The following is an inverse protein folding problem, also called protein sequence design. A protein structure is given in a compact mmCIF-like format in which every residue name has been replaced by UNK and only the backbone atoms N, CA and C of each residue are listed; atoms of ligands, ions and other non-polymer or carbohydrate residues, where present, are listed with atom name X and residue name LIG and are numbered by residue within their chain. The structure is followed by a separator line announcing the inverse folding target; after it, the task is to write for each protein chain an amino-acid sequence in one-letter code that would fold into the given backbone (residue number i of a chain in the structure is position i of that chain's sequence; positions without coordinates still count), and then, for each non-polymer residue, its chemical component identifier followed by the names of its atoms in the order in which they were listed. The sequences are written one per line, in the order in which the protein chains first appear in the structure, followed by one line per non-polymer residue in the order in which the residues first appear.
data_IF_308363908880
#
_entry.id   IF_308363908880
#
_cell.length_a   1.000
_cell.length_b   1.000
_cell.length_c   1.000
_cell.angle_alpha   90.00
_cell.angle_beta   90.00
_cell.angle_gamma   90.00
#
_symmetry.space_group_name_H-M   'P 1'
#
loop_
_entity.id
_entity.type
_entity.pdbx_description
1 polymer ?
2 non-polymer ?
3 non-polymer ?
4 water ?
#
# COMPACT_ATOMS: atom_id res chain seq x y z
N UNK A 1 -24.69 -6.28 24.45
CA UNK A 1 -23.53 -7.12 24.72
C UNK A 1 -22.38 -6.77 23.82
N UNK A 2 -21.30 -7.54 23.95
CA UNK A 2 -20.20 -7.46 23.02
C UNK A 2 -20.12 -8.70 22.12
N UNK A 3 -21.25 -9.38 21.88
CA UNK A 3 -21.18 -10.66 21.18
C UNK A 3 -20.86 -10.50 19.69
N UNK A 4 -21.00 -9.29 19.13
CA UNK A 4 -20.67 -9.04 17.73
C UNK A 4 -19.26 -8.49 17.53
N UNK A 5 -18.48 -8.30 18.59
CA UNK A 5 -17.23 -7.56 18.48
C UNK A 5 -16.05 -8.52 18.55
N UNK A 6 -15.11 -8.35 17.64
CA UNK A 6 -13.89 -9.16 17.59
C UNK A 6 -12.88 -8.48 18.51
N UNK A 7 -12.46 -9.16 19.58
CA UNK A 7 -11.58 -8.46 20.51
C UNK A 7 -10.22 -8.22 19.89
N UNK A 8 -9.54 -7.21 20.44
CA UNK A 8 -8.17 -6.85 20.13
C UNK A 8 -7.31 -8.09 19.97
N UNK A 9 -6.65 -8.23 18.83
CA UNK A 9 -5.85 -9.43 18.59
C UNK A 9 -4.73 -9.12 17.62
N UNK A 10 -3.70 -9.95 17.65
CA UNK A 10 -2.58 -9.75 16.75
C UNK A 10 -3.01 -10.06 15.33
N UNK A 11 -2.66 -9.18 14.40
CA UNK A 11 -3.19 -9.24 13.05
C UNK A 11 -2.80 -10.53 12.34
N UNK A 12 -3.73 -11.05 11.55
CA UNK A 12 -3.42 -12.18 10.69
C UNK A 12 -3.67 -11.91 9.21
N UNK A 13 -4.22 -10.75 8.84
CA UNK A 13 -4.52 -10.51 7.43
C UNK A 13 -3.32 -10.00 6.64
N UNK A 14 -3.22 -10.45 5.39
CA UNK A 14 -2.19 -9.91 4.54
C UNK A 14 -2.50 -8.48 4.14
N UNK A 15 -1.43 -7.76 3.81
CA UNK A 15 -1.49 -6.43 3.23
C UNK A 15 -1.50 -6.50 1.72
N UNK A 16 -0.51 -7.19 1.13
CA UNK A 16 -0.46 -7.38 -0.31
C UNK A 16 -1.25 -8.64 -0.66
N UNK A 17 -2.19 -8.52 -1.59
CA UNK A 17 -3.03 -9.66 -1.94
C UNK A 17 -2.67 -10.33 -3.26
N UNK A 18 -2.01 -9.63 -4.20
CA UNK A 18 -1.87 -10.17 -5.56
C UNK A 18 -0.58 -9.76 -6.26
N UNK A 19 0.19 -8.81 -5.75
CA UNK A 19 1.33 -8.28 -6.47
C UNK A 19 2.52 -9.22 -6.29
N UNK A 20 3.10 -9.66 -7.42
CA UNK A 20 4.39 -10.38 -7.45
C UNK A 20 4.48 -11.46 -6.38
N UNK A 21 3.48 -12.35 -6.36
CA UNK A 21 3.41 -13.29 -5.25
C UNK A 21 4.44 -14.42 -5.36
N UNK A 22 5.18 -14.51 -6.46
CA UNK A 22 6.33 -15.43 -6.51
C UNK A 22 7.59 -14.81 -5.93
N UNK A 23 7.54 -13.53 -5.52
CA UNK A 23 8.68 -12.89 -4.88
C UNK A 23 8.45 -12.95 -3.38
N UNK A 24 9.33 -13.57 -2.59
CA UNK A 24 9.04 -13.72 -1.16
C UNK A 24 9.16 -12.43 -0.34
N UNK A 25 9.73 -11.36 -0.88
CA UNK A 25 9.74 -10.08 -0.16
C UNK A 25 9.98 -8.98 -1.18
N UNK A 26 8.95 -8.19 -1.45
CA UNK A 26 8.98 -7.21 -2.53
C UNK A 26 9.64 -5.94 -2.00
N UNK A 27 10.82 -5.63 -2.55
CA UNK A 27 11.61 -4.44 -2.24
C UNK A 27 11.86 -3.70 -3.54
N UNK A 28 11.84 -2.37 -3.49
CA UNK A 28 12.16 -1.57 -4.65
C UNK A 28 13.26 -0.61 -4.26
N UNK A 29 14.16 -0.33 -5.19
CA UNK A 29 15.28 0.55 -4.88
C UNK A 29 15.54 1.41 -6.09
N UNK A 30 15.57 2.73 -5.88
CA UNK A 30 15.71 3.71 -6.95
C UNK A 30 16.81 4.69 -6.61
N UNK A 31 17.59 5.08 -7.62
CA UNK A 31 18.62 6.11 -7.47
C UNK A 31 17.97 7.47 -7.66
N UNK A 32 18.21 8.39 -6.72
CA UNK A 32 17.69 9.76 -6.87
C UNK A 32 17.94 10.32 -8.26
N UNK A 33 19.14 10.08 -8.81
CA UNK A 33 19.54 10.66 -10.08
C UNK A 33 18.57 10.32 -11.21
N UNK A 34 17.99 9.12 -11.17
CA UNK A 34 17.03 8.70 -12.19
C UNK A 34 15.63 9.22 -11.95
N UNK A 35 15.33 9.76 -10.77
CA UNK A 35 14.00 10.30 -10.53
C UNK A 35 13.85 11.66 -11.20
N UNK A 36 12.66 11.91 -11.74
CA UNK A 36 12.34 13.20 -12.33
C UNK A 36 11.97 14.20 -11.26
N UNK A 37 11.02 15.08 -11.59
CA UNK A 37 10.63 16.11 -10.63
C UNK A 37 9.85 15.52 -9.46
N UNK A 38 8.98 14.55 -9.73
CA UNK A 38 8.15 13.99 -8.68
C UNK A 38 7.92 12.50 -8.92
N UNK A 39 8.02 11.71 -7.84
CA UNK A 39 7.63 10.30 -7.85
C UNK A 39 6.69 10.06 -6.69
N UNK A 40 5.56 9.42 -6.96
CA UNK A 40 4.54 9.14 -5.95
C UNK A 40 4.43 7.63 -5.80
N UNK A 41 4.88 7.11 -4.65
CA UNK A 41 4.98 5.67 -4.44
C UNK A 41 3.80 5.11 -3.65
N UNK A 42 3.29 3.97 -4.13
CA UNK A 42 2.19 3.28 -3.46
C UNK A 42 2.63 2.61 -2.15
N UNK A 43 1.85 2.83 -1.08
CA UNK A 43 2.05 2.15 0.20
C UNK A 43 0.86 1.29 0.59
N UNK A 44 -0.08 1.10 -0.31
CA UNK A 44 -1.28 0.31 -0.06
C UNK A 44 -1.33 -1.01 -0.82
N UNK A 45 -0.42 -1.27 -1.77
CA UNK A 45 -0.37 -2.56 -2.47
C UNK A 45 -1.65 -2.86 -3.25
N UNK A 46 -2.31 -1.81 -3.75
CA UNK A 46 -3.48 -1.99 -4.58
C UNK A 46 -3.31 -1.36 -5.96
N UNK A 47 -2.30 -0.52 -6.14
CA UNK A 47 -2.13 0.21 -7.39
C UNK A 47 -1.93 -0.77 -8.54
N UNK A 48 -2.58 -0.49 -9.67
CA UNK A 48 -2.27 -1.23 -10.89
C UNK A 48 -0.89 -0.89 -11.44
N UNK A 49 -0.28 0.21 -11.00
CA UNK A 49 1.04 0.62 -11.46
C UNK A 49 2.08 0.48 -10.36
N UNK A 50 1.78 -0.34 -9.35
CA UNK A 50 2.72 -0.56 -8.27
C UNK A 50 4.11 -0.79 -8.84
N UNK A 51 5.16 -0.19 -8.27
CA UNK A 51 5.22 0.57 -7.01
C UNK A 51 4.79 2.05 -7.05
N UNK A 52 4.18 2.53 -8.13
CA UNK A 52 3.71 3.92 -8.21
C UNK A 52 2.25 4.02 -7.82
N UNK A 53 1.91 5.10 -7.11
CA UNK A 53 0.53 5.30 -6.67
C UNK A 53 -0.36 5.62 -7.86
N UNK A 54 -1.53 4.99 -7.92
CA UNK A 54 -2.51 5.32 -8.95
C UNK A 54 -3.86 5.73 -8.35
N UNK A 55 -3.89 6.13 -7.08
CA UNK A 55 -5.14 6.51 -6.44
C UNK A 55 -6.01 5.37 -5.95
N UNK A 56 -5.55 4.12 -6.10
CA UNK A 56 -6.32 2.98 -5.57
C UNK A 56 -6.49 3.07 -4.06
N UNK A 57 -5.57 3.74 -3.36
CA UNK A 57 -5.72 3.85 -1.91
C UNK A 57 -7.07 4.42 -1.50
N UNK A 58 -7.66 5.28 -2.34
CA UNK A 58 -8.95 5.88 -2.00
C UNK A 58 -10.04 4.83 -1.87
N UNK A 59 -10.08 3.88 -2.80
CA UNK A 59 -11.01 2.77 -2.67
C UNK A 59 -10.68 1.90 -1.47
N UNK A 60 -9.39 1.58 -1.25
CA UNK A 60 -9.03 0.78 -0.07
C UNK A 60 -9.56 1.43 1.20
N UNK A 61 -9.31 2.73 1.33
CA UNK A 61 -9.65 3.45 2.56
C UNK A 61 -11.15 3.48 2.77
N UNK A 62 -11.91 3.71 1.69
CA UNK A 62 -13.36 3.78 1.79
C UNK A 62 -13.96 2.42 2.11
N UNK A 63 -13.47 1.35 1.47
CA UNK A 63 -14.04 0.03 1.71
C UNK A 63 -13.62 -0.58 3.04
N UNK A 64 -12.45 -0.26 3.57
CA UNK A 64 -12.02 -0.90 4.82
C UNK A 64 -12.03 0.02 6.03
N UNK A 65 -12.24 1.32 5.84
CA UNK A 65 -12.12 2.25 6.95
C UNK A 65 -10.70 2.67 7.30
N UNK A 66 -9.71 2.33 6.46
CA UNK A 66 -8.29 2.60 6.69
C UNK A 66 -7.96 4.05 6.31
N UNK A 67 -6.71 4.44 6.52
CA UNK A 67 -6.25 5.82 6.33
C UNK A 67 -4.86 5.88 5.70
N UNK A 68 -4.55 4.94 4.77
CA UNK A 68 -3.21 4.89 4.17
C UNK A 68 -3.17 5.76 2.92
N UNK A 69 -1.96 6.16 2.54
CA UNK A 69 -1.74 6.95 1.35
C UNK A 69 -0.28 6.90 0.96
N UNK A 70 0.10 7.59 -0.10
CA UNK A 70 1.40 7.34 -0.76
C UNK A 70 2.55 8.10 -0.13
N UNK A 71 3.74 7.82 -0.66
CA UNK A 71 4.97 8.46 -0.24
C UNK A 71 5.52 9.22 -1.44
N UNK A 72 5.82 10.50 -1.24
CA UNK A 72 6.17 11.39 -2.33
C UNK A 72 7.62 11.82 -2.17
N UNK A 73 8.39 11.68 -3.24
CA UNK A 73 9.76 12.17 -3.31
C UNK A 73 9.80 13.19 -4.43
N UNK A 74 10.15 14.43 -4.11
CA UNK A 74 10.00 15.52 -5.07
C UNK A 74 11.27 16.36 -5.12
N UNK A 75 11.33 17.17 -6.17
CA UNK A 75 12.36 18.20 -6.45
C UNK A 75 13.63 17.58 -7.01
X LIG B 1 -1.50 2.78 -3.19
X LIG B 1 -1.94 5.35 -3.71
X LIG B 1 -2.51 3.60 -4.94
X LIG B 1 -0.93 4.51 -1.96
X LIG C 1 -1.84 15.01 1.20
X LIG C 1 -2.79 15.28 -0.17
X LIG C 1 -4.21 14.96 0.07
X LIG C 1 -2.85 16.72 -0.49
X LIG C 1 -2.18 14.34 -1.62
X LIG C 1 -1.02 14.67 -2.33
X LIG C 1 0.04 16.05 -1.89
X LIG C 1 -0.66 13.89 -3.42
X LIG C 1 -1.43 12.81 -3.82
X LIG C 1 -1.02 12.02 -4.96
X LIG C 1 -0.53 12.64 -6.18
X LIG C 1 -0.60 11.59 -7.29
X LIG C 1 -1.63 10.70 -7.49
X LIG C 1 -1.32 9.93 -8.56
X LIG C 1 -0.09 10.33 -9.03
X LIG C 1 0.35 11.36 -8.24
X LIG C 1 -2.58 12.49 -3.11
X LIG C 1 -2.95 13.26 -2.02
X LIG C 1 -3.49 11.32 -3.49
X LIG C 1 -4.41 10.99 -2.69
X LIG C 1 -3.33 10.71 -4.59
#
# INVERSE_FOLDING_TARGET
TKRFYVKDHRNKAMINLHIQKDNPKIVHAFDMEDLGDKAVYCRCWRSKKFPFCDGAHTKHNEETGDNVGPLIIKKKET
FES FE1 FE2 S1 S2
FUN N1 S1 O1 O2 C1 C2 CL1 C3 C4 N2 C5 C6 C7 C8 C9 O3 C10 C11 C12 O4 O5
#
